data_IF_029206622132
#
_entry.id   IF_029206622132
#
_cell.length_a   1.000
_cell.length_b   1.000
_cell.length_c   1.000
_cell.angle_alpha   90.00
_cell.angle_beta   90.00
_cell.angle_gamma   90.00
#
_symmetry.space_group_name_H-M   'P 1'
#
loop_
_entity.id
_entity.type
_entity.pdbx_description
1 polymer ?
#
# COMPACT_ATOMS: atom_id res chain seq x y z
N UNK A 1 -1.49 13.48 -1.88
CA UNK A 1 -0.78 13.24 -0.31
C UNK A 1 -1.14 12.02 0.03
N UNK A 2 -0.01 10.98 -0.30
CA UNK A 2 -0.28 9.70 0.22
C UNK A 2 -0.25 9.53 1.81
N UNK A 3 -0.77 8.74 2.44
CA UNK A 3 -0.70 8.67 3.76
C UNK A 3 -0.84 7.27 4.05
N UNK A 4 0.34 7.49 4.96
CA UNK A 4 0.81 5.72 5.58
C UNK A 4 0.23 5.87 7.40
N UNK A 5 -0.23 4.78 7.73
CA UNK A 5 -0.43 5.10 9.00
C UNK A 5 -0.72 4.15 9.85
N UNK A 6 -0.93 3.62 11.12
CA UNK A 6 -0.70 2.87 11.86
C UNK A 6 0.19 2.09 12.02
N UNK A 7 0.20 0.86 11.26
CA UNK A 7 1.80 -0.07 11.87
C UNK A 7 1.75 -0.39 10.59
N UNK A 8 1.45 0.31 9.52
CA UNK A 8 1.63 0.09 7.97
C UNK A 8 3.72 0.43 7.84
N UNK A 9 3.99 -0.53 6.86
CA UNK A 9 5.64 -0.59 6.48
C UNK A 9 5.71 -0.58 5.17
N UNK A 10 6.31 0.46 4.81
CA UNK A 10 6.78 0.58 3.33
C UNK A 10 8.25 0.46 3.25
N UNK A 11 8.89 -0.47 3.28
CA UNK A 11 10.02 -0.36 2.21
C UNK A 11 10.67 -1.11 1.34
N UNK A 12 11.87 -1.29 1.20
CA UNK A 12 12.73 -1.72 -0.50
C UNK A 12 12.20 -0.59 -1.22
N UNK A 13 12.24 -0.38 -2.38
CA UNK A 13 12.09 0.26 -3.13
C UNK A 13 10.18 0.70 -3.70
N UNK A 14 9.62 0.26 -2.46
CA UNK A 14 8.07 1.01 -2.68
C UNK A 14 7.93 2.27 -2.97
N UNK A 15 7.41 2.68 -3.48
CA UNK A 15 6.58 3.94 -3.70
C UNK A 15 5.03 4.19 -3.42
N UNK A 16 4.63 4.73 -2.50
CA UNK A 16 3.18 5.46 -1.93
C UNK A 16 3.01 6.88 -2.61
N UNK A 17 2.36 7.29 -3.35
CA UNK A 17 2.48 8.50 -3.78
C UNK A 17 0.86 8.91 -4.09
N UNK A 18 0.25 9.88 -4.49
CA UNK A 18 -0.92 10.76 -5.05
C UNK A 18 -1.77 10.41 -3.53
N UNK A 19 -3.10 9.81 -3.91
CA UNK A 19 -3.91 9.71 -2.58
C UNK A 19 -3.87 8.25 -2.26
N UNK A 20 -3.08 7.92 -2.68
CA UNK A 20 -3.17 6.33 -2.06
C UNK A 20 -3.23 6.58 -0.20
N UNK A 21 -3.53 5.34 0.25
CA UNK A 21 -3.85 5.23 1.64
C UNK A 21 -3.59 3.56 2.06
N UNK A 22 -2.43 3.97 3.24
CA UNK A 22 -1.98 2.55 3.46
C UNK A 22 -2.07 2.54 5.21
N UNK A 23 -3.07 1.50 5.48
CA UNK A 23 -3.17 1.91 6.99
C UNK A 23 -2.88 0.17 7.52
N UNK A 24 -3.58 0.26 9.07
CA UNK A 24 -3.32 -0.94 9.67
C UNK A 24 -2.20 -1.76 9.79
N UNK A 25 -1.57 -2.66 9.33
CA UNK A 25 -0.90 -3.79 9.59
C UNK A 25 -0.24 -4.20 7.97
N UNK A 26 -0.42 -3.03 7.19
CA UNK A 26 -0.22 -3.63 5.69
C UNK A 26 1.45 -3.57 5.74
N UNK A 27 1.92 -4.33 4.93
CA UNK A 27 3.61 -4.47 4.68
C UNK A 27 3.43 -4.36 3.27
N UNK A 28 4.45 -3.43 2.93
CA UNK A 28 4.72 -3.29 1.55
C UNK A 28 6.24 -2.84 1.14
N UNK A 29 6.98 -3.93 0.39
CA UNK A 29 8.15 -4.38 -0.13
C UNK A 29 8.35 -4.58 -1.44
N UNK A 30 9.73 -4.40 -1.33
CA UNK A 30 10.20 -4.81 -3.21
C UNK A 30 10.37 -3.77 -4.17
N UNK A 31 9.29 -3.43 -5.08
CA UNK A 31 9.27 -2.84 -6.24
C UNK A 31 7.66 -2.44 -6.50
N UNK A 32 7.03 -1.86 -5.42
CA UNK A 32 5.51 -2.23 -5.50
C UNK A 32 5.78 -0.96 -5.46
N UNK A 33 4.25 -0.19 -6.60
CA UNK A 33 3.74 1.19 -6.63
C UNK A 33 2.50 1.56 -6.13
N UNK A 34 2.00 1.93 -5.21
CA UNK A 34 0.91 2.00 -4.79
C UNK A 34 0.48 3.85 -5.23
N UNK A 35 -0.32 4.17 -6.00
CA UNK A 35 -0.47 5.79 -6.35
C UNK A 35 -2.39 5.67 -6.69
N UNK A 36 -2.29 6.79 -7.01
CA UNK A 36 -4.23 7.02 -7.38
C UNK A 36 -5.02 7.20 -5.99
N UNK A 37 -6.26 6.70 -5.82
CA UNK A 37 -6.88 6.53 -4.93
C UNK A 37 -7.16 4.97 -4.26
N UNK A 38 -5.63 4.75 -4.21
CA UNK A 38 -5.57 3.40 -4.06
C UNK A 38 -5.54 3.27 -2.48
N UNK A 39 -6.23 2.12 -2.23
CA UNK A 39 -6.42 2.02 -0.50
C UNK A 39 -6.15 0.30 0.01
N UNK A 40 -5.29 0.72 0.99
CA UNK A 40 -4.51 -0.90 1.33
C UNK A 40 -4.78 -0.91 3.16
N UNK A 41 -5.19 -2.06 3.72
CA UNK A 41 -5.51 -1.69 4.45
C UNK A 41 -5.50 -3.36 5.01
N UNK A 42 -5.76 -3.63 6.86
CA UNK A 42 -5.82 -5.00 7.20
C UNK A 42 -4.53 -5.24 7.45
N UNK A 43 -4.11 -6.67 7.17
CA UNK A 43 -2.62 -7.23 7.36
C UNK A 43 -2.38 -7.96 5.78
N UNK A 44 -2.71 -6.78 4.89
CA UNK A 44 -2.50 -7.42 3.25
C UNK A 44 -0.91 -6.89 3.25
N UNK A 45 -0.11 -7.75 2.44
CA UNK A 45 0.98 -7.73 2.58
C UNK A 45 1.23 -7.39 0.94
N UNK A 46 2.27 -6.74 -0.03
CA UNK A 46 2.23 -6.72 -0.67
C UNK A 46 3.61 -6.58 -1.45
N UNK A 47 4.14 -7.37 -2.30
CA UNK A 47 5.95 -7.62 -2.56
C UNK A 47 5.86 -7.78 -3.90
N UNK A 48 7.15 -8.04 -4.44
CA UNK A 48 7.53 -7.97 -5.59
C UNK A 48 7.23 -7.06 -6.34
N UNK A 49 6.56 -7.15 -7.58
CA UNK A 49 6.77 -6.10 -8.47
C UNK A 49 5.23 -5.85 -9.20
N UNK A 50 4.60 -4.91 -8.09
CA UNK A 50 3.02 -4.97 -7.73
C UNK A 50 2.71 -3.29 -8.42
N UNK A 51 1.87 -3.15 -8.84
CA UNK A 51 1.36 -1.66 -9.25
C UNK A 51 0.05 -1.43 -9.47
N UNK A 52 -0.23 -0.48 -8.61
CA UNK A 52 -1.61 -0.34 -7.60
C UNK A 52 -1.93 0.83 -7.79
N UNK A 53 -2.83 1.24 -8.99
CA UNK A 53 -3.24 2.59 -8.91
C UNK A 53 -4.76 2.71 -9.26
N UNK A 54 -5.59 3.76 -9.16
CA UNK A 54 -6.68 4.07 -9.64
C UNK A 54 -7.51 4.44 -8.55
N UNK A 55 -8.79 3.75 -8.41
CA UNK A 55 -9.36 3.62 -7.00
C UNK A 55 -9.85 2.00 -6.79
N UNK A 56 -8.58 1.38 -6.06
CA UNK A 56 -8.01 -0.07 -5.72
C UNK A 56 -8.69 0.06 -4.24
N UNK A 57 -8.99 -0.86 -3.96
CA UNK A 57 -9.09 -1.22 -2.44
C UNK A 57 -8.72 -2.64 -2.74
N UNK A 58 -7.95 -2.64 -1.30
CA UNK A 58 -7.26 -3.94 -1.12
C UNK A 58 -7.05 -4.21 0.59
N UNK A 59 -7.85 -5.26 0.90
CA UNK A 59 -7.88 -5.45 2.14
C UNK A 59 -7.50 -7.09 2.54
N UNK A 60 -7.38 -7.25 3.62
CA UNK A 60 -7.11 -8.52 3.98
C UNK A 60 -6.89 -9.15 5.86
N UNK A 61 -8.70 -9.49 5.90
CA UNK A 61 -8.67 -9.55 7.14
C UNK A 61 -8.16 -11.25 7.52
N UNK A 62 -7.85 -11.91 6.79
CA UNK A 62 -7.43 -13.05 7.53
C UNK A 62 -6.45 -13.16 8.89
#
# INVERSE_FOLDING_TARGET
>A
DAKVSGYARVFGSAIVCDYAEVCDSVEIYGNVMVCGHAKVRGNAKIRGEAIIYGNVEISDDE
#
